data_IF_348998419987
#
_entry.id   IF_348998419987
#
_cell.length_a   1.000
_cell.length_b   1.000
_cell.length_c   1.000
_cell.angle_alpha   90.00
_cell.angle_beta   90.00
_cell.angle_gamma   90.00
#
_symmetry.space_group_name_H-M   'P 1'
#
loop_
_entity.id
_entity.type
_entity.pdbx_description
1 polymer ?
#
# COMPACT_ATOMS: atom_id res chain seq x y z
N UNK A 1 -22.89 -9.96 6.65
CA UNK A 1 -22.31 -8.47 6.13
C UNK A 1 -21.07 -8.55 5.51
N UNK A 2 -20.92 -9.20 4.94
CA UNK A 2 -19.85 -9.45 3.50
C UNK A 2 -19.42 -8.27 2.96
N UNK A 3 -20.42 -8.07 1.97
CA UNK A 3 -20.07 -6.42 1.52
C UNK A 3 -19.72 -5.43 2.03
N UNK A 4 -20.26 -5.15 3.34
CA UNK A 4 -19.62 -4.07 4.20
C UNK A 4 -17.91 -3.69 4.35
N UNK A 5 -17.46 -5.06 4.61
CA UNK A 5 -16.15 -5.02 4.94
C UNK A 5 -15.39 -4.79 3.51
N UNK A 6 -15.37 -5.77 2.17
CA UNK A 6 -14.85 -5.26 1.01
C UNK A 6 -15.33 -3.69 0.22
N UNK A 7 -16.47 -3.49 0.69
CA UNK A 7 -16.70 -1.86 0.72
C UNK A 7 -15.47 -0.85 1.52
N UNK A 8 -15.73 -1.18 2.73
CA UNK A 8 -14.59 -0.10 3.56
C UNK A 8 -12.53 -0.47 3.18
N UNK A 9 -12.52 -1.70 2.48
CA UNK A 9 -11.48 -2.02 2.08
C UNK A 9 -11.23 -1.53 1.10
N UNK A 10 -11.86 -1.61 -0.31
CA UNK A 10 -11.68 -0.70 -1.57
C UNK A 10 -11.82 1.04 -0.97
N UNK A 11 -12.70 1.48 -0.27
CA UNK A 11 -12.44 2.81 0.17
C UNK A 11 -10.96 3.01 0.58
N UNK A 12 -10.38 2.93 1.90
CA UNK A 12 -9.14 2.71 2.45
C UNK A 12 -8.03 2.63 1.38
N UNK A 13 -8.23 1.27 0.66
CA UNK A 13 -6.92 1.07 -0.62
C UNK A 13 -6.91 2.98 -1.41
N UNK A 14 -8.76 3.18 -1.48
CA UNK A 14 -8.22 4.51 -2.77
C UNK A 14 -8.13 5.19 -2.21
N UNK A 15 -8.01 5.82 -0.30
CA UNK A 15 -7.62 7.13 0.35
C UNK A 15 -6.17 6.77 0.30
N UNK A 16 -5.18 5.63 0.55
CA UNK A 16 -4.01 5.49 0.73
C UNK A 16 -3.40 6.03 -1.24
N UNK A 17 -4.19 5.38 -2.03
CA UNK A 17 -3.44 5.38 -3.52
C UNK A 17 -4.14 6.87 -3.24
N UNK A 18 -4.64 7.57 -3.07
CA UNK A 18 -5.11 9.11 -3.35
C UNK A 18 -3.93 10.60 -1.79
N UNK A 19 -2.79 9.10 -1.73
CA UNK A 19 -2.25 10.09 -0.83
C UNK A 19 -2.77 10.72 0.47
N UNK A 20 -4.38 10.54 0.60
CA UNK A 20 -4.99 11.19 1.64
C UNK A 20 -5.14 10.07 2.80
N UNK A 21 -4.74 8.85 2.89
CA UNK A 21 -4.33 8.17 4.30
C UNK A 21 -2.62 7.61 4.27
N UNK A 22 -2.11 7.98 5.59
CA UNK A 22 -0.70 6.91 5.13
C UNK A 22 -1.21 5.44 5.31
N UNK A 23 -0.26 4.68 5.23
CA UNK A 23 -0.18 3.30 5.44
C UNK A 23 -0.94 2.40 6.64
N UNK A 24 -0.65 3.11 7.79
CA UNK A 24 -0.90 2.96 8.55
C UNK A 24 -2.11 3.76 9.21
N UNK A 25 -2.55 4.75 8.96
CA UNK A 25 -4.32 5.03 8.85
C UNK A 25 -4.96 4.27 7.93
N UNK A 26 -4.45 3.85 7.00
CA UNK A 26 -5.38 2.94 5.81
C UNK A 26 -5.81 1.45 6.40
N UNK A 27 -4.75 1.05 6.86
CA UNK A 27 -4.82 0.18 7.90
C UNK A 27 -5.03 -0.03 9.55
N UNK A 28 -5.69 0.75 9.86
CA UNK A 28 -6.38 0.99 10.66
C UNK A 28 -7.68 1.40 10.41
N UNK A 29 -7.94 1.87 9.32
CA UNK A 29 -9.45 2.03 9.20
C UNK A 29 -10.00 0.56 8.68
N UNK A 30 -8.98 -0.83 8.10
CA UNK A 30 -9.53 -1.24 7.79
C UNK A 30 -9.54 -2.57 8.69
N UNK A 31 -8.95 -2.39 10.25
CA UNK A 31 -8.77 -3.08 11.76
C UNK A 31 -7.81 -4.48 10.85
N UNK A 32 -6.54 -4.01 9.88
CA UNK A 32 -5.62 -4.95 9.58
C UNK A 32 -4.44 -4.64 10.52
N UNK A 33 -3.54 -5.36 10.02
CA UNK A 33 -2.17 -5.09 10.58
C UNK A 33 -1.52 -4.54 9.18
N UNK A 34 -0.54 -3.98 9.38
CA UNK A 34 0.77 -2.97 8.09
C UNK A 34 0.50 -4.55 7.00
N UNK A 35 1.39 -5.56 7.61
CA UNK A 35 1.82 -6.54 7.25
C UNK A 35 0.27 -6.99 5.69
N UNK A 36 -0.50 -7.52 6.67
CA UNK A 36 -1.53 -7.78 6.08
C UNK A 36 -2.35 -6.98 4.89
N UNK A 37 -2.33 -5.26 5.11
CA UNK A 37 -2.82 -4.24 4.45
C UNK A 37 -1.87 -4.22 3.45
N UNK A 38 -0.74 -4.04 3.47
CA UNK A 38 0.14 -4.37 2.05
C UNK A 38 0.21 -5.69 1.03
N UNK A 39 -0.41 -6.54 1.51
CA UNK A 39 -0.70 -7.59 0.79
C UNK A 39 -1.69 -7.45 0.04
N UNK A 40 -3.22 -6.82 0.70
CA UNK A 40 -4.25 -6.50 -0.21
C UNK A 40 -3.62 -5.47 -1.30
N UNK A 41 -2.53 -4.27 -0.85
CA UNK A 41 -2.01 -3.34 -1.21
C UNK A 41 -1.58 -3.74 -3.04
N UNK A 42 -0.89 -4.93 -2.73
CA UNK A 42 0.11 -6.11 -3.90
C UNK A 42 -0.74 -6.60 -4.58
N UNK A 43 -1.97 -7.16 -4.53
CA UNK A 43 -3.12 -7.82 -4.90
C UNK A 43 -3.77 -7.48 -5.72
N UNK A 44 -4.10 -5.98 -5.54
CA UNK A 44 -4.94 -4.67 -5.82
C UNK A 44 -4.14 -4.16 -7.02
N UNK A 45 -2.81 -4.38 -7.14
CA UNK A 45 -1.76 -3.52 -7.61
C UNK A 45 -1.35 -2.42 -7.63
N UNK A 46 -2.15 -1.52 -6.10
CA UNK A 46 -1.58 -0.52 -5.99
C UNK A 46 -0.08 -0.40 -5.49
N UNK A 47 0.62 0.24 -5.80
CA UNK A 47 1.82 0.95 -5.08
C UNK A 47 2.19 1.52 -4.12
N UNK A 48 2.87 0.16 -2.93
CA UNK A 48 2.57 0.55 -1.77
C UNK A 48 4.02 1.75 -1.69
N UNK A 49 4.69 1.68 -2.62
CA UNK A 49 5.92 2.69 -2.77
C UNK A 49 6.12 3.65 -3.83
N UNK A 50 5.52 4.81 -3.29
CA UNK A 50 5.81 5.55 -4.95
C UNK A 50 7.40 6.30 -4.64
N UNK A 51 8.55 4.87 -5.28
CA UNK A 51 9.53 5.84 -5.39
C UNK A 51 9.60 6.74 -6.77
N UNK A 52 10.03 7.95 -6.87
CA UNK A 52 10.40 8.46 -7.84
C UNK A 52 11.74 7.38 -8.39
N UNK A 53 11.80 7.98 -10.13
CA UNK A 53 12.39 7.06 -10.25
C UNK A 53 13.87 6.66 -10.42
N UNK A 54 14.86 8.08 -9.60
CA UNK A 54 15.92 7.89 -9.35
C UNK A 54 16.08 7.03 -7.95
N UNK A 55 15.10 7.20 -7.09
CA UNK A 55 15.45 7.02 -6.14
C UNK A 55 15.15 4.85 -5.57
N UNK A 56 14.69 4.63 -7.18
CA UNK A 56 14.34 3.17 -7.31
C UNK A 56 15.71 2.64 -7.86
N UNK A 57 16.51 3.68 -8.98
CA UNK A 57 17.60 3.53 -9.48
C UNK A 57 18.65 3.30 -8.60
N UNK A 58 18.60 4.46 -7.45
CA UNK A 58 19.88 4.17 -6.70
C UNK A 58 19.63 2.74 -6.03
N UNK A 59 18.48 2.59 -5.47
CA UNK A 59 18.30 0.90 -4.88
C UNK A 59 19.05 0.41 -5.38
N UNK A 60 18.46 0.01 -6.95
CA UNK A 60 18.88 -1.24 -7.83
C UNK A 60 20.28 -1.36 -8.04
N UNK A 61 21.05 0.19 -8.19
CA UNK A 61 22.54 -0.08 -8.26
C UNK A 61 22.92 -0.85 -6.72
N UNK A 62 22.33 -0.44 -5.65
CA UNK A 62 22.88 -0.87 -4.37
C UNK A 62 23.32 -2.32 -4.14
N UNK A 63 21.65 -3.04 -4.60
CA UNK A 63 21.62 -3.93 -4.48
C UNK A 63 22.35 -4.95 -6.03
N UNK A 64 22.49 -4.14 -6.65
CA UNK A 64 23.93 -4.87 -7.66
C UNK A 64 25.12 -5.16 -7.10
N UNK A 65 25.80 -4.24 -6.18
CA UNK A 65 27.14 -4.83 -5.31
C UNK A 65 27.02 -5.45 -4.83
N UNK A 66 26.36 -6.57 -4.46
CA UNK A 66 27.01 -7.45 -3.86
C UNK A 66 27.61 -9.03 -3.97
#
# INVERSE_FOLDING_TARGET
MKYWRDAKLAIAVQLYRDEQLTLKEASDLVDLCLEDFMKVLSEKKVSVISWDEEELQKELKNANSF
#
